data_IF_745630051675
#
_entry.id   IF_745630051675
#
_cell.length_a   1.000
_cell.length_b   1.000
_cell.length_c   1.000
_cell.angle_alpha   90.00
_cell.angle_beta   90.00
_cell.angle_gamma   90.00
#
_symmetry.space_group_name_H-M   'P 1'
#
loop_
_entity.id
_entity.type
_entity.pdbx_description
1 polymer ?
#
# COMPACT_ATOMS: atom_id res chain seq x y z
N UNK A 1 -34.34 72.22 -27.52
CA UNK A 1 -34.05 71.79 -28.93
C UNK A 1 -32.85 71.13 -29.22
N UNK A 2 -32.66 69.24 -28.94
CA UNK A 2 -31.66 68.86 -29.88
C UNK A 2 -29.92 69.12 -29.22
N UNK A 3 -29.15 68.38 -28.80
CA UNK A 3 -28.00 67.43 -29.17
C UNK A 3 -27.17 67.90 -28.44
N UNK A 4 -25.69 67.71 -28.24
CA UNK A 4 -25.36 65.75 -27.74
C UNK A 4 -24.13 66.08 -26.82
N UNK A 5 -24.07 65.52 -26.04
CA UNK A 5 -23.18 64.12 -25.42
C UNK A 5 -21.60 64.42 -25.39
N UNK A 6 -20.99 64.25 -24.53
CA UNK A 6 -19.93 63.38 -23.82
C UNK A 6 -19.68 63.02 -22.69
N UNK A 7 -19.91 61.52 -22.16
CA UNK A 7 -19.46 61.48 -20.71
C UNK A 7 -18.37 60.82 -20.77
N UNK A 8 -17.57 61.38 -19.74
CA UNK A 8 -15.87 60.55 -20.24
C UNK A 8 -15.77 60.21 -18.36
N UNK A 9 -15.65 59.07 -18.33
CA UNK A 9 -15.06 58.04 -17.44
C UNK A 9 -15.23 57.79 -16.48
N UNK A 10 -16.24 57.04 -15.50
CA UNK A 10 -15.64 56.74 -13.80
C UNK A 10 -15.27 55.47 -14.00
N UNK A 11 -13.60 55.58 -13.32
CA UNK A 11 -13.40 54.26 -12.95
C UNK A 11 -13.01 54.16 -11.55
N UNK A 12 -14.23 53.92 -10.66
CA UNK A 12 -14.30 53.89 -9.16
C UNK A 12 -13.90 52.50 -8.59
N UNK A 13 -12.30 52.91 -7.83
CA UNK A 13 -11.75 51.64 -7.05
C UNK A 13 -12.88 50.75 -6.10
N UNK A 14 -13.11 49.27 -6.12
CA UNK A 14 -13.74 49.05 -5.52
C UNK A 14 -12.81 47.37 -4.86
N UNK A 15 -12.64 47.61 -3.63
CA UNK A 15 -11.67 46.12 -3.37
C UNK A 15 -13.31 45.68 -2.65
N UNK A 16 -12.61 43.88 -3.18
CA UNK A 16 -14.04 43.21 -2.64
C UNK A 16 -12.61 42.01 -2.17
N UNK A 17 -12.08 41.88 -1.28
CA UNK A 17 -11.09 40.95 -0.65
C UNK A 17 -12.08 40.21 0.51
N UNK A 18 -12.99 39.32 -0.28
CA UNK A 18 -13.22 37.77 0.90
C UNK A 18 -13.37 36.69 0.06
N UNK A 19 -12.20 36.42 -0.33
CA UNK A 19 -12.48 34.54 -1.52
C UNK A 19 -11.85 33.92 -0.57
N UNK A 20 -12.59 32.47 -0.17
CA UNK A 20 -11.94 31.98 0.99
C UNK A 20 -10.86 31.42 0.59
N UNK A 21 -9.93 31.32 1.54
CA UNK A 21 -8.93 29.88 1.42
C UNK A 21 -9.62 28.73 1.75
N UNK A 22 -10.12 28.65 0.76
CA UNK A 22 -9.91 27.17 -0.42
C UNK A 22 -8.81 26.14 -0.22
N UNK A 23 -7.65 26.21 0.53
CA UNK A 23 -6.28 25.74 0.55
C UNK A 23 -6.92 23.87 0.64
N UNK A 24 -6.75 23.59 -0.95
CA UNK A 24 -6.60 22.06 -0.80
C UNK A 24 -6.94 21.59 -2.39
N UNK A 25 -5.95 22.50 -3.02
CA UNK A 25 -5.78 21.87 -4.50
C UNK A 25 -3.95 22.03 -4.70
N UNK A 26 -3.68 20.42 -3.91
CA UNK A 26 -2.21 20.29 -4.87
C UNK A 26 -2.75 18.73 -4.86
N UNK A 27 -3.79 17.84 -5.26
CA UNK A 27 -3.06 16.48 -6.09
C UNK A 27 -3.21 16.82 -7.02
N UNK A 28 -2.93 17.06 -8.00
CA UNK A 28 -2.04 17.09 -9.31
C UNK A 28 -0.70 16.47 -10.05
N UNK A 29 -0.24 14.98 -9.39
CA UNK A 29 0.91 15.51 -10.46
C UNK A 29 0.09 14.08 -11.07
N UNK A 30 0.17 14.23 -12.51
CA UNK A 30 -0.77 13.58 -13.42
C UNK A 30 0.42 12.71 -14.39
N UNK A 31 -0.21 11.16 -14.85
CA UNK A 31 0.10 10.93 -16.29
C UNK A 31 -1.13 9.86 -16.31
N UNK A 32 -1.24 9.49 -17.19
CA UNK A 32 -2.34 8.14 -17.55
C UNK A 32 -1.76 7.08 -18.06
N UNK A 33 -1.38 6.38 -16.57
CA UNK A 33 -1.29 4.89 -16.21
C UNK A 33 -2.48 3.93 -17.28
N UNK A 34 -2.29 4.18 -18.16
CA UNK A 34 -3.80 3.65 -18.95
C UNK A 34 -3.95 1.95 -18.89
N UNK A 35 -2.90 1.40 -18.24
CA UNK A 35 -2.75 -0.12 -17.76
C UNK A 35 -3.32 -0.43 -16.18
N UNK A 36 -2.21 0.54 -15.34
CA UNK A 36 -2.43 0.27 -13.56
C UNK A 36 -3.28 1.14 -13.33
N UNK A 37 -4.22 1.20 -12.77
CA UNK A 37 -4.80 1.56 -11.36
C UNK A 37 -4.66 1.35 -10.05
N UNK A 38 -3.76 2.60 -9.56
CA UNK A 38 -4.14 2.06 -7.72
C UNK A 38 -5.11 3.00 -7.28
N UNK A 39 -5.49 2.35 -6.21
CA UNK A 39 -6.43 3.26 -5.11
C UNK A 39 -6.12 2.48 -3.82
N UNK A 40 -6.47 3.83 -2.69
CA UNK A 40 -6.29 3.93 -1.36
C UNK A 40 -4.97 3.59 -0.94
N UNK A 41 -3.80 3.91 -1.22
CA UNK A 41 -2.78 4.10 -0.69
C UNK A 41 -2.66 4.72 0.64
N UNK A 42 -2.00 3.81 1.44
CA UNK A 42 -2.00 3.95 2.91
C UNK A 42 -0.68 3.01 3.30
N UNK A 43 -0.30 3.52 4.54
CA UNK A 43 0.97 3.02 5.34
C UNK A 43 0.18 3.47 6.73
N UNK A 44 0.70 2.01 7.59
CA UNK A 44 0.10 2.03 8.86
C UNK A 44 1.48 3.07 9.67
N UNK A 45 1.09 3.38 10.61
CA UNK A 45 1.84 3.99 11.83
C UNK A 45 3.03 3.45 12.19
N UNK A 46 3.80 3.87 12.63
CA UNK A 46 5.26 2.44 13.14
C UNK A 46 5.70 3.22 14.50
N UNK A 47 4.95 2.49 15.81
CA UNK A 47 5.70 3.40 17.10
C UNK A 47 7.35 3.20 16.78
N UNK A 48 7.21 4.33 17.79
CA UNK A 48 8.71 4.76 18.28
C UNK A 48 9.75 3.33 18.64
N UNK A 49 10.61 2.87 17.82
CA UNK A 49 11.52 1.77 18.03
C UNK A 49 11.47 0.71 16.85
N UNK A 50 10.28 0.60 16.19
CA UNK A 50 10.08 -0.12 15.29
C UNK A 50 11.20 0.21 14.22
N UNK A 51 11.47 -0.77 12.75
CA UNK A 51 12.33 -0.04 12.28
C UNK A 51 11.26 -1.05 10.68
N UNK A 52 10.59 -1.92 10.91
CA UNK A 52 9.99 -2.04 9.94
C UNK A 52 8.33 -1.26 10.08
N UNK A 53 7.80 -1.28 8.45
CA UNK A 53 6.47 -0.48 8.45
C UNK A 53 6.14 -1.65 7.26
N UNK A 54 4.77 -1.34 6.77
CA UNK A 54 3.77 -2.08 5.83
C UNK A 54 2.67 -0.73 5.02
N UNK A 55 2.91 -0.82 4.12
CA UNK A 55 1.91 -0.29 3.10
C UNK A 55 1.23 -1.50 2.08
N UNK A 56 0.01 -0.43 2.06
CA UNK A 56 -1.34 -1.30 1.49
C UNK A 56 -2.22 -0.41 0.48
N UNK A 57 -2.48 -1.16 -0.53
CA UNK A 57 -3.34 -0.34 -1.72
C UNK A 57 -3.91 -1.52 -2.37
N UNK A 58 -4.95 -1.08 -3.22
CA UNK A 58 -5.90 -2.10 -4.39
C UNK A 58 -5.54 -1.08 -5.43
N UNK A 59 -4.61 -2.55 -6.22
CA UNK A 59 -3.99 -2.40 -7.57
C UNK A 59 -5.13 -3.31 -8.64
N UNK A 60 -5.40 -2.68 -9.95
CA UNK A 60 -5.55 -3.67 -10.78
C UNK A 60 -4.90 -3.37 -12.26
N UNK A 61 -4.48 -4.38 -12.99
CA UNK A 61 -3.99 -3.83 -14.61
C UNK A 61 -5.23 -4.33 -15.25
N UNK A 62 -4.97 -3.32 -16.50
CA UNK A 62 -5.54 -3.88 -17.63
C UNK A 62 -5.43 -5.24 -18.48
N UNK A 63 -4.01 -5.61 -18.64
CA UNK A 63 -3.32 -6.53 -18.73
C UNK A 63 -2.89 -7.55 -17.72
N UNK A 64 -2.77 -8.79 -18.03
CA UNK A 64 -2.09 -9.58 -17.61
C UNK A 64 -0.91 -9.19 -17.18
N UNK A 65 -0.32 -8.90 -15.95
CA UNK A 65 1.25 -8.58 -15.00
C UNK A 65 1.75 -9.52 -13.73
N UNK A 66 2.65 -8.30 -13.47
CA UNK A 66 3.65 -9.32 -12.37
C UNK A 66 3.78 -7.97 -11.92
N UNK A 67 3.28 -7.68 -10.36
CA UNK A 67 4.32 -7.08 -9.83
C UNK A 67 5.41 -7.37 -9.01
N UNK A 68 6.66 -7.10 -9.41
CA UNK A 68 7.91 -8.16 -9.02
C UNK A 68 8.75 -7.08 -8.24
N UNK A 69 8.38 -5.56 -7.81
CA UNK A 69 9.59 -4.77 -6.85
C UNK A 69 8.37 -3.74 -6.56
N UNK A 70 8.90 -3.05 -5.50
CA UNK A 70 8.93 -2.06 -4.93
C UNK A 70 10.08 -1.28 -4.44
N UNK A 71 9.81 0.47 -4.54
CA UNK A 71 11.09 1.11 -4.10
C UNK A 71 10.40 1.97 -3.45
N UNK A 72 11.53 3.04 -2.56
CA UNK A 72 11.27 3.36 -1.43
C UNK A 72 12.07 4.55 -1.74
N UNK A 73 12.20 6.01 -1.15
CA UNK A 73 13.42 6.67 -1.21
C UNK A 73 14.38 6.53 0.26
N UNK A 74 15.45 6.66 -0.14
CA UNK A 74 16.01 6.16 1.10
C UNK A 74 16.43 6.89 2.00
N UNK A 75 15.52 7.91 2.35
CA UNK A 75 15.28 8.62 3.45
C UNK A 75 14.01 8.32 3.88
N UNK A 76 13.59 7.21 3.72
CA UNK A 76 12.22 6.73 4.61
C UNK A 76 12.72 5.57 5.07
N UNK A 77 12.95 4.53 3.84
CA UNK A 77 14.03 3.28 4.36
C UNK A 77 14.50 2.43 3.56
N UNK A 78 15.60 1.60 4.53
CA UNK A 78 16.81 1.05 3.33
C UNK A 78 16.06 -0.26 2.09
N UNK A 79 15.01 -1.00 2.52
CA UNK A 79 14.68 -1.41 1.67
C UNK A 79 13.08 -1.19 1.59
N UNK A 80 12.20 -1.93 0.81
CA UNK A 80 10.76 -2.42 0.05
C UNK A 80 10.69 -3.85 -0.19
N UNK A 81 10.04 -5.01 0.32
CA UNK A 81 9.68 -5.66 -0.12
C UNK A 81 8.15 -6.32 -0.34
N UNK A 82 8.08 -6.96 -1.65
CA UNK A 82 6.65 -7.36 -1.16
C UNK A 82 6.56 -8.69 -0.69
N UNK A 83 5.53 -8.64 0.93
CA UNK A 83 5.08 -9.61 1.54
C UNK A 83 3.60 -10.14 1.07
N UNK A 84 3.63 -11.58 1.57
CA UNK A 84 1.96 -12.29 1.68
C UNK A 84 2.18 -12.85 3.01
N UNK A 85 1.14 -12.54 4.15
CA UNK A 85 0.69 -13.49 5.37
C UNK A 85 0.35 -15.01 4.80
N UNK A 86 0.78 -15.76 5.17
CA UNK A 86 0.79 -17.54 4.72
C UNK A 86 0.61 -17.91 6.20
N UNK A 87 -0.26 -19.16 6.25
CA UNK A 87 -0.15 -19.70 7.72
C UNK A 87 1.61 -20.45 7.59
N UNK A 88 2.08 -20.14 8.44
CA UNK A 88 3.23 -21.37 8.75
C UNK A 88 2.87 -22.54 8.43
N UNK A 89 2.88 -23.31 7.44
CA UNK A 89 2.90 -24.67 6.85
C UNK A 89 3.59 -25.65 8.67
N UNK A 90 3.11 -26.34 8.78
CA UNK A 90 3.32 -27.52 10.08
C UNK A 90 3.79 -29.02 9.04
N UNK A 91 3.84 -28.66 7.62
CA UNK A 91 3.85 -30.08 6.58
C UNK A 91 4.70 -29.97 5.42
N UNK A 92 6.05 -29.78 5.29
CA UNK A 92 7.47 -29.73 4.29
C UNK A 92 8.31 -30.44 5.10
N UNK A 93 8.08 -30.72 6.42
CA UNK A 93 9.20 -32.41 6.21
C UNK A 93 8.52 -33.31 7.05
N UNK A 94 7.56 -34.15 6.35
CA UNK A 94 7.10 -35.37 7.25
C UNK A 94 6.82 -36.31 5.57
N UNK A 95 7.97 -36.47 4.59
CA UNK A 95 8.22 -37.66 4.28
C UNK A 95 9.26 -37.77 4.46
N UNK A 96 9.50 -38.99 5.28
CA UNK A 96 10.06 -39.78 5.64
C UNK A 96 10.28 -40.59 7.06
N UNK A 97 9.52 -41.05 7.50
CA UNK A 97 8.95 -42.22 8.48
C UNK A 97 7.91 -43.53 7.65
N UNK A 98 9.18 -43.95 7.10
CA UNK A 98 8.53 -45.38 6.39
C UNK A 98 9.48 -46.23 7.49
N UNK A 99 8.49 -47.07 8.29
CA UNK A 99 9.36 -48.22 8.80
C UNK A 99 10.18 -48.23 10.32
N UNK A 100 9.17 -48.56 11.11
CA UNK A 100 9.25 -49.54 11.99
C UNK A 100 8.36 -49.82 13.02
N UNK A 101 7.40 -50.91 13.51
CA UNK A 101 6.26 -51.50 13.82
C UNK A 101 6.98 -51.09 15.26
N UNK A 102 5.50 -50.85 16.22
CA UNK A 102 5.14 -50.87 17.31
C UNK A 102 4.11 -50.80 18.05
N UNK A 103 3.18 -51.27 17.58
CA UNK A 103 1.50 -50.91 18.52
C UNK A 103 1.75 -50.96 20.15
N UNK A 104 1.93 -50.40 20.79
CA UNK A 104 1.64 -50.54 22.18
C UNK A 104 1.61 -48.97 22.55
N UNK A 105 0.45 -48.55 23.12
CA UNK A 105 0.21 -48.09 24.51
C UNK A 105 -1.18 -46.78 24.41
N UNK A 106 -2.40 -47.08 25.51
CA UNK A 106 -2.89 -46.35 25.84
C UNK A 106 -3.53 -45.21 25.80
N UNK A 107 -4.31 -44.49 25.30
CA UNK A 107 -5.36 -43.35 25.78
C UNK A 107 -4.75 -42.18 26.59
N UNK A 108 -4.24 -41.18 25.80
CA UNK A 108 -4.45 -39.69 26.03
C UNK A 108 -4.56 -39.07 25.40
N UNK A 109 -5.85 -39.07 24.97
CA UNK A 109 -6.89 -37.56 24.25
C UNK A 109 -6.51 -36.84 25.24
N UNK A 110 -5.91 -36.03 25.53
CA UNK A 110 -5.19 -34.41 26.85
C UNK A 110 -5.31 -33.44 25.46
N UNK A 111 -6.41 -32.33 25.83
CA UNK A 111 -6.69 -30.98 24.98
C UNK A 111 -6.24 -31.07 23.82
N UNK A 112 -7.24 -30.78 22.93
CA UNK A 112 -7.18 -30.09 21.84
C UNK A 112 -6.17 -28.75 21.74
N UNK A 113 -5.45 -28.82 22.02
CA UNK A 113 -4.33 -27.94 21.57
C UNK A 113 -5.15 -27.19 20.12
N UNK A 114 -5.40 -26.50 20.40
CA UNK A 114 -6.24 -25.40 18.93
C UNK A 114 -4.39 -25.17 18.64
N UNK A 115 -3.57 -25.38 17.89
CA UNK A 115 -2.33 -25.63 17.46
C UNK A 115 -3.40 -23.67 16.43
N UNK A 116 -2.48 -22.52 16.99
CA UNK A 116 -2.79 -21.41 16.76
C UNK A 116 -1.64 -21.43 15.38
N UNK A 117 -1.86 -21.92 14.45
CA UNK A 117 -1.33 -22.00 13.14
C UNK A 117 -0.26 -20.94 13.06
N UNK A 118 0.82 -20.43 13.51
CA UNK A 118 1.74 -19.30 13.52
C UNK A 118 1.48 -18.78 12.17
N UNK A 119 1.53 -17.39 12.01
CA UNK A 119 1.40 -16.86 11.17
C UNK A 119 2.50 -16.50 10.59
N UNK A 120 3.04 -16.18 9.10
CA UNK A 120 4.61 -15.65 8.81
C UNK A 120 4.32 -14.67 7.52
N UNK A 121 5.10 -14.30 7.99
CA UNK A 121 5.62 -12.85 6.62
C UNK A 121 6.39 -13.53 5.49
N UNK A 122 5.88 -13.85 4.32
CA UNK A 122 6.76 -14.41 3.19
C UNK A 122 7.04 -13.56 2.08
N UNK A 123 8.15 -13.50 1.84
CA UNK A 123 8.71 -11.98 0.79
C UNK A 123 8.41 -13.02 -0.38
N UNK A 124 7.46 -12.51 -1.40
CA UNK A 124 7.42 -12.60 -2.89
C UNK A 124 7.85 -12.39 -4.01
N UNK A 125 9.67 -13.08 -3.77
CA UNK A 125 10.54 -12.72 -4.76
C UNK A 125 10.36 -12.91 -6.29
N UNK A 126 9.04 -14.26 -6.45
CA UNK A 126 8.54 -14.10 -8.02
C UNK A 126 7.64 -13.36 -8.35
N UNK A 127 7.21 -12.29 -7.33
CA UNK A 127 6.11 -11.03 -7.31
C UNK A 127 4.65 -11.24 -7.40
N UNK A 128 3.83 -10.40 -7.18
CA UNK A 128 2.49 -10.51 -6.84
C UNK A 128 1.71 -10.74 -8.28
N UNK A 129 1.16 -11.77 -8.91
CA UNK A 129 0.48 -11.80 -9.82
C UNK A 129 -0.70 -11.01 -10.04
N UNK A 130 -1.17 -10.06 -10.96
CA UNK A 130 -1.59 -9.29 -11.02
C UNK A 130 -2.60 -9.69 -13.20
N UNK A 131 -3.40 -10.15 -12.61
CA UNK A 131 -4.65 -10.77 -13.68
C UNK A 131 -5.43 -9.71 -14.37
N UNK A 132 -5.51 -9.60 -15.50
CA UNK A 132 -5.96 -8.56 -16.41
C UNK A 132 -7.45 -8.21 -15.98
N UNK A 133 -7.44 -7.10 -15.34
CA UNK A 133 -8.92 -6.62 -15.05
C UNK A 133 -9.44 -7.22 -13.61
N UNK A 134 -8.32 -8.01 -12.84
CA UNK A 134 -8.89 -8.22 -11.17
C UNK A 134 -8.44 -7.16 -10.92
N UNK A 135 -8.88 -6.91 -9.73
CA UNK A 135 -8.35 -5.83 -8.79
C UNK A 135 -7.96 -7.47 -7.62
N UNK A 136 -6.41 -7.07 -7.35
CA UNK A 136 -5.69 -7.54 -6.12
C UNK A 136 -5.79 -6.52 -5.10
N UNK A 137 -5.76 -6.72 -4.47
CA UNK A 137 -5.79 -5.91 -2.97
C UNK A 137 -4.68 -6.60 -1.49
N UNK A 138 -3.68 -5.04 -1.47
CA UNK A 138 -2.74 -5.34 -0.45
C UNK A 138 -2.81 -5.01 0.51
N UNK A 139 -3.93 -5.61 1.76
CA UNK A 139 -4.46 -5.39 2.91
C UNK A 139 -3.63 -5.85 4.24
N UNK A 140 -3.61 -5.83 5.63
CA UNK A 140 -3.30 -6.44 6.24
C UNK A 140 -3.98 -7.65 6.89
N UNK A 141 -3.13 -8.76 6.88
CA UNK A 141 -3.28 -10.00 6.88
C UNK A 141 -3.21 -11.00 5.58
N UNK A 142 -3.16 -9.93 4.28
CA UNK A 142 -2.89 -10.44 3.16
C UNK A 142 -1.24 -9.86 2.53
N UNK A 143 -1.35 -9.82 1.47
CA UNK A 143 -0.30 -8.95 0.18
C UNK A 143 -0.16 -8.03 1.14
N UNK A 144 1.77 -7.16 1.22
CA UNK A 144 1.67 -6.00 1.77
C UNK A 144 3.14 -6.11 1.39
N UNK A 145 3.28 -4.26 0.90
CA UNK A 145 4.84 -3.85 1.35
C UNK A 145 5.43 -3.52 1.81
N UNK A 146 6.73 -4.72 2.84
CA UNK A 146 7.07 -4.15 3.84
C UNK A 146 8.45 -3.15 3.67
N UNK A 147 8.43 -2.28 4.41
CA UNK A 147 9.01 -1.54 4.39
C UNK A 147 10.51 -1.94 5.69
N UNK A 148 11.66 -2.12 5.08
CA UNK A 148 12.31 -2.63 6.19
C UNK A 148 13.98 -1.15 6.41
N UNK A 149 14.43 -1.37 7.47
CA UNK A 149 15.41 -0.62 8.32
C UNK A 149 14.76 1.13 7.58
N UNK A 150 13.45 1.37 8.38
CA UNK A 150 13.34 2.85 8.41
C UNK A 150 14.02 3.45 9.07
N UNK A 151 14.03 4.57 8.63
CA UNK A 151 14.95 5.71 8.82
C UNK A 151 14.41 6.36 10.03
N UNK A 152 13.41 6.96 10.09
CA UNK A 152 12.23 6.98 10.75
C UNK A 152 11.10 6.69 11.49
N UNK A 153 10.45 6.69 12.36
CA UNK A 153 9.00 5.98 12.47
C UNK A 153 8.21 6.97 11.91
N UNK A 154 6.88 5.95 11.05
CA UNK A 154 6.66 6.44 10.23
C UNK A 154 5.38 7.21 11.06
N UNK A 155 5.30 8.58 11.12
CA UNK A 155 3.85 9.15 11.80
C UNK A 155 2.38 9.18 11.56
N UNK A 156 1.28 9.00 11.75
CA UNK A 156 0.53 9.61 10.75
C UNK A 156 0.11 11.18 10.69
N UNK A 157 -0.24 10.96 9.42
CA UNK A 157 0.07 12.18 8.65
C UNK A 157 1.18 12.65 7.73
N UNK A 158 1.91 11.98 7.94
CA UNK A 158 3.23 11.72 7.14
C UNK A 158 2.99 11.45 5.25
N UNK A 159 3.42 11.45 4.63
CA UNK A 159 3.21 11.11 3.18
C UNK A 159 4.59 10.71 2.69
N UNK A 160 4.98 9.76 1.67
CA UNK A 160 5.98 9.34 0.91
C UNK A 160 5.69 9.02 -0.16
N UNK A 161 6.77 8.74 -1.32
CA UNK A 161 6.20 8.63 -2.72
C UNK A 161 6.63 7.30 -2.32
N UNK A 162 5.97 5.70 -3.04
CA UNK A 162 6.34 4.20 -3.38
C UNK A 162 6.46 4.13 -4.89
N UNK A 163 7.57 3.72 -5.17
CA UNK A 163 7.62 3.09 -6.66
C UNK A 163 7.33 1.47 -7.17
N UNK A 164 6.43 1.29 -7.56
CA UNK A 164 6.00 0.13 -8.05
C UNK A 164 6.74 -0.65 -9.43
N UNK A 165 7.50 -1.63 -9.22
CA UNK A 165 7.92 -2.23 -10.40
C UNK A 165 7.27 -3.46 -11.00
N UNK A 166 7.00 -3.24 -12.65
CA UNK A 166 6.11 -4.31 -12.94
C UNK A 166 7.26 -4.93 -14.16
N UNK A 167 6.80 -6.43 -14.34
CA UNK A 167 7.31 -6.82 -15.45
C UNK A 167 7.12 -6.73 -16.55
N UNK A 168 5.96 -5.78 -16.70
CA UNK A 168 6.06 -6.10 -18.68
C UNK A 168 5.33 -4.48 -18.21
N UNK A 169 4.11 -3.50 -17.23
CA UNK A 169 4.07 -2.75 -17.47
C UNK A 169 5.48 -1.24 -17.36
N UNK A 170 4.97 -0.19 -17.37
CA UNK A 170 6.47 0.74 -17.15
C UNK A 170 5.96 1.18 -15.24
N UNK A 171 6.96 1.75 -14.49
CA UNK A 171 7.39 1.72 -13.26
C UNK A 171 5.70 2.69 -12.38
N UNK A 172 4.95 2.57 -11.39
CA UNK A 172 4.30 3.52 -11.37
C UNK A 172 5.00 3.81 -9.62
N UNK A 173 4.81 5.29 -9.66
CA UNK A 173 5.00 6.01 -8.60
C UNK A 173 3.67 6.36 -7.86
N UNK A 174 3.73 6.03 -6.58
CA UNK A 174 2.14 6.67 -5.61
C UNK A 174 2.46 6.77 -4.71
N UNK A 175 1.83 8.04 -3.67
CA UNK A 175 2.04 8.95 -3.18
C UNK A 175 0.78 7.67 -1.82
N UNK A 176 2.07 7.54 -0.71
CA UNK A 176 1.49 6.61 0.18
C UNK A 176 0.96 7.72 1.65
N UNK A 177 -0.04 7.64 2.25
CA UNK A 177 -0.44 8.33 3.13
C UNK A 177 -0.52 7.96 4.62
N UNK A 178 0.32 8.02 5.76
CA UNK A 178 0.67 7.34 6.73
C UNK A 178 -0.72 7.16 7.46
N UNK A 179 -1.31 6.32 8.24
CA UNK A 179 -2.31 6.87 8.97
C UNK A 179 -2.40 5.40 10.30
N UNK A 180 -3.42 5.62 11.24
CA UNK A 180 -3.87 4.56 12.40
C UNK A 180 -4.18 3.25 12.01
N UNK A 181 -5.16 3.44 10.65
CA UNK A 181 -6.20 2.52 10.16
C UNK A 181 -6.26 3.00 9.07
N UNK A 182 -6.70 1.89 7.84
CA UNK A 182 -6.86 2.38 6.70
C UNK A 182 -8.34 3.61 6.34
N UNK A 183 -7.85 4.73 5.47
CA UNK A 183 -8.56 5.77 5.00
C UNK A 183 -9.83 5.05 4.89
N UNK A 184 -11.13 6.01 5.00
CA UNK A 184 -12.47 5.60 4.84
C UNK A 184 -13.44 4.43 5.59
N UNK A 185 -12.50 3.59 6.37
CA UNK A 185 -13.11 2.30 7.46
C UNK A 185 -13.96 3.51 8.77
#
# INVERSE_FOLDING_TARGET
MKRELTLLSVAALVLAACGGDDESETSADTSPQTAIQIDGAWARESPDGVTVGAAYFDITAADDDVLIGATVSSDVAGDAQIHEVVPADEDESMDDMSDDESMDDTGDMSDGEMDMGAMVMQEMADGLPLPAGDAVSLEPGGYHVMLLDLVQPLASGDEFDLTLDFENADDVTLTVTVAETAPGS
#
